data_IF_204343280923
#
_entry.id   IF_204343280923
#
_cell.length_a   1.000
_cell.length_b   1.000
_cell.length_c   1.000
_cell.angle_alpha   90.00
_cell.angle_beta   90.00
_cell.angle_gamma   90.00
#
_symmetry.space_group_name_H-M   'P 1'
#
loop_
_entity.id
_entity.type
_entity.pdbx_description
1 polymer ?
2 non-polymer ?
3 non-polymer ?
4 water ?
#
# COMPACT_ATOMS: atom_id res chain seq x y z
N UNK A 1 13.11 6.65 20.29
CA UNK A 1 13.65 5.35 19.85
C UNK A 1 15.09 5.42 19.38
N UNK A 2 15.46 4.35 18.70
CA UNK A 2 16.82 4.18 18.29
C UNK A 2 16.99 4.98 17.00
N UNK A 3 18.24 5.18 16.63
CA UNK A 3 18.58 5.70 15.29
C UNK A 3 18.97 4.51 14.43
N UNK A 4 18.23 4.24 13.32
CA UNK A 4 18.58 3.07 12.54
C UNK A 4 19.89 3.25 11.75
N UNK A 5 20.56 2.14 11.39
CA UNK A 5 21.69 2.24 10.47
C UNK A 5 21.26 2.88 9.13
N UNK A 6 22.18 3.58 8.48
CA UNK A 6 21.89 4.27 7.23
C UNK A 6 21.37 3.35 6.15
N UNK A 7 21.90 2.13 6.10
CA UNK A 7 21.44 1.24 5.02
C UNK A 7 20.02 0.75 5.22
N UNK A 8 19.63 0.57 6.47
CA UNK A 8 18.29 0.22 6.83
C UNK A 8 17.28 1.35 6.56
N UNK A 9 17.66 2.56 6.96
CA UNK A 9 16.89 3.77 6.72
C UNK A 9 16.68 3.99 5.24
N UNK A 10 17.69 3.72 4.43
CA UNK A 10 17.61 3.91 2.98
C UNK A 10 16.54 2.99 2.37
N UNK A 11 16.56 1.74 2.77
CA UNK A 11 15.56 0.80 2.23
C UNK A 11 14.19 1.19 2.73
N UNK A 12 14.10 1.60 4.02
CA UNK A 12 12.80 1.95 4.60
C UNK A 12 12.19 3.14 3.86
N UNK A 13 13.01 4.12 3.55
CA UNK A 13 12.56 5.33 2.88
C UNK A 13 12.06 5.01 1.47
N UNK A 14 12.61 3.99 0.82
CA UNK A 14 12.06 3.55 -0.47
C UNK A 14 10.70 2.84 -0.34
N UNK A 16 8.47 3.20 2.28
CA UNK A 16 7.50 4.06 2.92
C UNK A 16 7.96 5.52 2.91
N UNK A 17 8.01 6.13 1.71
CA UNK A 17 8.58 7.47 1.57
C UNK A 17 7.82 8.55 2.37
N UNK A 18 6.55 8.32 2.64
CA UNK A 18 5.72 9.32 3.32
C UNK A 18 5.53 9.05 4.82
N UNK A 19 6.10 7.97 5.32
CA UNK A 19 5.97 7.69 6.76
C UNK A 19 6.60 8.79 7.59
N UNK A 20 5.94 9.11 8.69
CA UNK A 20 6.47 10.01 9.72
C UNK A 20 6.21 9.41 11.08
N UNK A 21 6.82 10.01 12.08
CA UNK A 21 6.66 9.53 13.45
C UNK A 21 7.15 8.13 13.66
N UNK A 22 8.19 7.74 12.94
CA UNK A 22 8.65 6.34 12.96
C UNK A 22 9.49 6.13 14.21
N UNK A 23 9.19 5.06 14.93
CA UNK A 23 9.90 4.67 16.15
C UNK A 23 10.69 3.41 15.82
N UNK A 24 12.02 3.49 15.94
CA UNK A 24 12.90 2.36 15.61
C UNK A 24 13.43 1.65 16.89
N UNK A 25 13.55 0.33 16.79
CA UNK A 25 14.13 -0.53 17.83
C UNK A 25 14.82 -1.70 17.16
N UNK A 26 15.49 -2.55 17.94
CA UNK A 26 16.01 -3.80 17.38
C UNK A 26 15.82 -4.96 18.34
N UNK A 27 15.79 -6.18 17.77
CA UNK A 27 15.54 -7.42 18.51
C UNK A 27 16.17 -8.55 17.74
N UNK A 28 17.03 -9.32 18.40
CA UNK A 28 17.60 -10.54 17.80
C UNK A 28 18.35 -10.19 16.52
N UNK A 29 18.92 -8.98 16.48
CA UNK A 29 19.72 -8.54 15.36
C UNK A 29 19.00 -7.95 14.18
N UNK A 30 17.67 -7.84 14.31
CA UNK A 30 16.83 -7.26 13.23
C UNK A 30 16.36 -5.86 13.73
N UNK A 31 16.07 -4.96 12.82
CA UNK A 31 15.65 -3.59 13.12
C UNK A 31 14.16 -3.43 12.78
N UNK A 32 13.41 -2.77 13.64
CA UNK A 32 11.96 -2.64 13.48
C UNK A 32 11.58 -1.19 13.42
N UNK A 33 10.83 -0.81 12.39
CA UNK A 33 10.23 0.50 12.22
C UNK A 33 8.73 0.41 12.55
N UNK A 34 8.30 1.17 13.56
CA UNK A 34 6.90 1.22 13.98
C UNK A 34 6.32 2.55 13.60
N UNK A 35 5.14 2.54 12.97
CA UNK A 35 4.50 3.79 12.47
C UNK A 35 3.09 3.52 11.97
N UNK A 36 2.35 4.58 11.63
CA UNK A 36 1.01 4.44 11.07
C UNK A 36 1.01 4.85 9.60
N UNK A 38 -1.80 5.16 6.22
CA UNK A 38 -3.16 5.07 5.64
C UNK A 38 -4.15 4.40 6.58
N UNK A 39 -4.12 4.80 7.84
CA UNK A 39 -5.01 4.27 8.84
C UNK A 39 -4.63 3.00 9.59
N UNK A 40 -3.47 2.40 9.29
CA UNK A 40 -3.08 1.14 9.95
C UNK A 40 -1.71 1.23 10.61
N UNK A 41 -1.57 0.63 11.77
CA UNK A 41 -0.26 0.52 12.43
C UNK A 41 0.55 -0.57 11.82
N UNK A 42 1.81 -0.25 11.55
CA UNK A 42 2.74 -1.17 10.93
C UNK A 42 4.05 -1.33 11.73
N UNK A 43 4.59 -2.55 11.68
CA UNK A 43 5.95 -2.83 12.17
C UNK A 43 6.67 -3.50 11.03
N UNK A 44 7.71 -2.83 10.56
CA UNK A 44 8.43 -3.29 9.38
C UNK A 44 9.86 -3.59 9.80
N UNK A 45 10.30 -4.80 9.51
CA UNK A 45 11.56 -5.32 10.00
C UNK A 45 12.61 -5.52 8.90
N UNK A 46 13.87 -5.27 9.25
CA UNK A 46 15.00 -5.36 8.32
C UNK A 46 16.18 -6.07 8.96
N UNK A 47 17.02 -6.67 8.13
CA UNK A 47 18.27 -7.24 8.60
C UNK A 47 19.41 -6.22 8.47
N UNK A 48 20.59 -6.59 8.99
CA UNK A 48 21.74 -5.71 9.02
C UNK A 48 22.27 -5.32 7.63
N UNK A 49 21.86 -6.06 6.60
CA UNK A 49 22.21 -5.74 5.22
C UNK A 49 21.23 -4.71 4.64
N UNK A 50 20.29 -4.23 5.47
CA UNK A 50 19.29 -3.30 5.00
C UNK A 50 18.19 -3.96 4.17
N UNK A 51 18.06 -5.27 4.21
CA UNK A 51 17.06 -5.99 3.46
C UNK A 51 15.80 -6.18 4.31
N UNK A 52 14.66 -5.95 3.68
CA UNK A 52 13.37 -6.15 4.30
C UNK A 52 13.15 -7.65 4.57
N UNK A 53 12.76 -7.96 5.80
CA UNK A 53 12.46 -9.32 6.23
C UNK A 53 11.01 -9.65 6.55
N UNK A 55 6.77 -7.54 7.26
CA UNK A 55 5.95 -6.46 7.68
C UNK A 55 4.72 -7.04 8.38
N UNK A 56 4.39 -6.44 9.49
CA UNK A 56 3.21 -6.79 10.28
C UNK A 56 2.27 -5.60 10.30
N UNK A 57 1.03 -5.80 9.83
CA UNK A 57 0.05 -4.75 9.77
C UNK A 57 -1.11 -5.09 10.70
N UNK A 58 -1.44 -4.16 11.57
CA UNK A 58 -2.51 -4.37 12.53
C UNK A 58 -3.86 -4.05 11.88
N UNK A 59 -4.58 -5.10 11.55
CA UNK A 59 -5.89 -5.00 10.93
C UNK A 59 -7.03 -4.84 11.94
N UNK A 60 -6.77 -5.17 13.21
CA UNK A 60 -7.64 -4.86 14.38
C UNK A 60 -8.84 -5.82 14.46
N UNK A 61 -9.59 -5.94 13.38
CA UNK A 61 -10.90 -6.60 13.45
C UNK A 61 -11.22 -7.54 12.28
N UNK A 62 -12.23 -8.39 12.48
CA UNK A 62 -12.55 -9.45 11.52
C UNK A 62 -13.10 -8.96 10.21
N UNK A 63 -13.65 -7.75 10.22
CA UNK A 63 -14.15 -7.16 8.98
C UNK A 63 -13.03 -6.92 7.95
N UNK A 64 -11.78 -6.84 8.42
CA UNK A 64 -10.63 -6.60 7.52
C UNK A 64 -10.11 -7.87 6.88
N UNK A 65 -10.60 -9.02 7.31
CA UNK A 65 -10.20 -10.29 6.68
C UNK A 65 -10.85 -10.54 5.35
N UNK A 66 -10.19 -11.31 4.48
CA UNK A 66 -10.82 -11.83 3.29
C UNK A 66 -11.97 -12.74 3.69
N UNK A 67 -12.93 -12.95 2.80
CA UNK A 67 -13.94 -13.91 3.11
C UNK A 67 -13.39 -15.30 3.44
N UNK A 68 -12.34 -15.70 2.74
CA UNK A 68 -11.80 -17.04 2.91
C UNK A 68 -11.30 -17.25 4.33
N UNK A 69 -10.56 -16.27 4.85
CA UNK A 69 -10.04 -16.40 6.20
C UNK A 69 -11.15 -16.21 7.24
N UNK A 70 -12.02 -15.22 7.01
CA UNK A 70 -13.20 -15.03 7.84
C UNK A 70 -14.05 -16.28 8.01
N UNK A 71 -14.40 -16.91 6.88
CA UNK A 71 -15.25 -18.07 6.89
C UNK A 71 -14.62 -19.22 7.66
N UNK A 72 -13.31 -19.35 7.52
CA UNK A 72 -12.55 -20.37 8.25
C UNK A 72 -12.61 -20.07 9.73
N UNK A 73 -12.45 -18.81 10.13
CA UNK A 73 -12.53 -18.45 11.55
C UNK A 73 -13.90 -18.76 12.14
N UNK A 74 -14.95 -18.35 11.44
CA UNK A 74 -16.28 -18.49 12.01
C UNK A 74 -16.75 -19.94 11.98
N UNK A 75 -16.08 -20.84 11.23
CA UNK A 75 -16.43 -22.25 11.24
C UNK A 75 -15.49 -23.11 12.13
N UNK A 76 -14.54 -22.46 12.80
CA UNK A 76 -13.55 -23.15 13.62
C UNK A 76 -13.87 -23.06 15.11
N UNK A 77 -12.98 -23.59 15.95
CA UNK A 77 -13.25 -23.67 17.41
C UNK A 77 -13.33 -22.37 18.18
N UNK A 78 -12.79 -21.31 17.62
CA UNK A 78 -12.71 -20.00 18.29
C UNK A 78 -13.76 -19.01 17.74
N UNK A 79 -14.67 -19.51 16.91
CA UNK A 79 -15.72 -18.70 16.24
C UNK A 79 -16.43 -17.73 17.17
N UNK A 80 -16.68 -18.13 18.42
CA UNK A 80 -17.39 -17.29 19.36
C UNK A 80 -16.52 -16.58 20.41
N UNK A 81 -15.21 -16.63 20.24
CA UNK A 81 -14.28 -15.94 21.13
C UNK A 81 -14.22 -14.43 20.79
N UNK A 82 -13.71 -13.63 21.71
CA UNK A 82 -13.54 -12.18 21.53
C UNK A 82 -12.25 -11.93 20.81
N UNK A 83 -12.32 -11.15 19.74
CA UNK A 83 -11.15 -10.97 18.91
C UNK A 83 -10.44 -9.72 19.40
N UNK A 84 -9.25 -9.88 19.96
CA UNK A 84 -8.47 -8.76 20.49
C UNK A 84 -7.67 -8.03 19.45
N UNK A 85 -7.15 -8.78 18.48
CA UNK A 85 -6.19 -8.29 17.47
C UNK A 85 -6.27 -9.14 16.23
N UNK A 86 -5.97 -8.54 15.08
CA UNK A 86 -5.82 -9.26 13.83
C UNK A 86 -4.58 -8.64 13.18
N UNK A 87 -3.59 -9.48 12.86
CA UNK A 87 -2.34 -9.00 12.29
C UNK A 87 -2.07 -9.72 10.97
N UNK A 89 0.81 -10.65 8.36
CA UNK A 89 2.29 -10.82 8.41
C UNK A 89 2.73 -11.19 7.03
N UNK A 90 3.57 -10.37 6.42
CA UNK A 90 4.04 -10.56 5.06
C UNK A 90 5.53 -10.68 5.03
N UNK A 91 6.02 -11.47 4.07
CA UNK A 91 7.46 -11.76 3.97
C UNK A 91 7.95 -11.69 2.52
N UNK A 92 9.27 -11.57 2.30
CA UNK A 92 9.76 -11.52 0.91
C UNK A 92 9.61 -12.86 0.22
N UNK A 93 9.77 -13.95 0.96
CA UNK A 93 9.73 -15.26 0.37
C UNK A 93 8.62 -16.17 0.94
N UNK A 94 8.42 -16.18 2.24
CA UNK A 94 7.50 -17.11 2.89
C UNK A 94 6.06 -16.60 2.62
N UNK A 95 5.11 -17.53 2.67
CA UNK A 95 3.69 -17.21 2.54
C UNK A 95 3.21 -16.32 3.73
N UNK A 96 2.32 -15.40 3.41
CA UNK A 96 1.72 -14.58 4.44
C UNK A 96 0.97 -15.41 5.47
N UNK A 97 0.88 -14.87 6.67
CA UNK A 97 0.21 -15.47 7.81
C UNK A 97 -0.71 -14.41 8.44
N UNK A 98 -1.93 -14.82 8.76
CA UNK A 98 -2.86 -13.99 9.47
C UNK A 98 -2.90 -14.48 10.92
N UNK A 99 -2.61 -13.60 11.86
CA UNK A 99 -2.56 -13.95 13.27
C UNK A 99 -3.74 -13.28 13.91
N UNK A 100 -4.64 -14.11 14.46
CA UNK A 100 -5.80 -13.59 15.18
C UNK A 100 -5.60 -13.88 16.65
N UNK A 101 -5.60 -12.83 17.48
CA UNK A 101 -5.48 -12.98 18.92
C UNK A 101 -6.87 -12.98 19.52
N UNK A 102 -7.20 -14.06 20.23
CA UNK A 102 -8.52 -14.20 20.82
C UNK A 102 -8.46 -14.44 22.31
N UNK A 103 -9.56 -14.05 22.96
CA UNK A 103 -9.76 -14.22 24.40
C UNK A 103 -11.25 -14.47 24.65
N UNK A 104 -11.64 -14.56 25.89
CA UNK A 104 -13.08 -14.75 26.22
C UNK A 104 -13.43 -13.66 27.15
N UNK A 105 -14.65 -13.14 27.06
CA UNK A 105 -15.10 -12.19 28.05
C UNK A 105 -14.99 -12.91 29.39
N UNK A 106 -14.51 -12.17 30.38
CA UNK A 106 -14.45 -12.60 31.75
C UNK A 106 -13.39 -13.66 32.11
N UNK A 107 -12.51 -14.02 31.21
CA UNK A 107 -11.31 -14.81 31.59
C UNK A 107 -10.07 -14.33 30.85
N UNK A 108 -8.92 -14.55 31.47
CA UNK A 108 -7.67 -13.96 31.01
C UNK A 108 -6.90 -14.83 30.01
N UNK A 109 -7.46 -15.97 29.63
CA UNK A 109 -6.82 -16.85 28.65
C UNK A 109 -6.77 -16.14 27.27
N UNK A 110 -5.61 -16.13 26.62
CA UNK A 110 -5.48 -15.56 25.30
C UNK A 110 -4.71 -16.55 24.39
N UNK A 111 -5.18 -16.75 23.16
CA UNK A 111 -4.46 -17.53 22.17
C UNK A 111 -4.19 -16.72 20.90
N UNK A 112 -3.05 -16.95 20.30
CA UNK A 112 -2.79 -16.54 18.92
C UNK A 112 -3.12 -17.70 17.99
N UNK A 113 -3.90 -17.38 16.97
CA UNK A 113 -4.32 -18.32 15.95
C UNK A 113 -3.60 -17.92 14.69
N UNK A 114 -2.86 -18.85 14.07
CA UNK A 114 -2.06 -18.62 12.84
C UNK A 114 -2.74 -19.27 11.63
N UNK A 115 -3.32 -18.42 10.79
CA UNK A 115 -4.04 -18.85 9.62
C UNK A 115 -3.25 -18.57 8.33
N UNK A 116 -3.41 -19.46 7.38
CA UNK A 116 -2.92 -19.21 6.04
C UNK A 116 -3.94 -18.37 5.31
N UNK A 117 -3.54 -17.74 4.21
CA UNK A 117 -4.52 -17.04 3.35
C UNK A 117 -5.61 -17.89 2.77
N UNK A 118 -5.41 -19.21 2.69
CA UNK A 118 -6.44 -20.13 2.24
C UNK A 118 -7.35 -20.60 3.38
N UNK A 119 -7.17 -20.06 4.56
CA UNK A 119 -8.03 -20.31 5.70
C UNK A 119 -7.67 -21.53 6.53
N UNK A 120 -6.45 -22.04 6.37
CA UNK A 120 -6.03 -23.21 7.17
C UNK A 120 -5.48 -22.70 8.50
N UNK A 121 -5.97 -23.25 9.61
CA UNK A 121 -5.43 -22.97 10.91
C UNK A 121 -4.23 -23.86 11.11
N UNK A 122 -3.03 -23.30 11.01
CA UNK A 122 -1.80 -24.06 11.08
C UNK A 122 -1.44 -24.48 12.53
N UNK A 123 -1.64 -23.56 13.45
CA UNK A 123 -1.22 -23.71 14.84
C UNK A 123 -1.82 -22.59 15.68
N UNK A 124 -1.82 -22.83 17.00
CA UNK A 124 -2.19 -21.81 17.98
C UNK A 124 -1.17 -21.85 19.11
N UNK A 125 -1.11 -20.74 19.84
CA UNK A 125 -0.19 -20.59 20.93
C UNK A 125 -0.88 -19.84 22.05
N UNK A 126 -0.73 -20.30 23.28
CA UNK A 126 -1.21 -19.60 24.48
C UNK A 126 -0.27 -18.41 24.72
N UNK A 127 -0.84 -17.20 24.78
CA UNK A 127 -0.02 -16.03 24.96
C UNK A 127 -0.49 -15.25 26.17
N UNK A 128 -1.15 -15.94 27.10
CA UNK A 128 -1.74 -15.33 28.27
C UNK A 128 -0.65 -14.62 29.08
N UNK A 129 0.53 -15.27 29.20
CA UNK A 129 1.69 -14.73 30.00
C UNK A 129 2.95 -14.49 29.19
N UNK A 131 5.21 -12.14 26.47
CA UNK A 131 5.46 -10.79 26.00
C UNK A 131 6.17 -10.93 24.67
N UNK A 132 6.17 -9.87 23.86
CA UNK A 132 6.93 -9.89 22.61
C UNK A 132 6.40 -11.06 21.77
N UNK A 133 5.14 -11.00 21.37
CA UNK A 133 4.55 -12.13 20.68
C UNK A 133 4.44 -12.02 19.16
N UNK A 134 4.96 -10.93 18.59
CA UNK A 134 4.97 -10.79 17.14
C UNK A 134 6.35 -10.39 16.59
N UNK A 135 7.41 -10.84 17.24
CA UNK A 135 8.80 -10.53 16.79
C UNK A 135 9.55 -11.60 16.02
N UNK A 136 10.83 -11.36 15.75
CA UNK A 136 11.67 -12.34 15.05
C UNK A 136 11.59 -13.74 15.65
N UNK A 137 11.55 -13.84 16.96
CA UNK A 137 11.52 -15.19 17.57
C UNK A 137 10.27 -15.97 17.20
N UNK A 138 9.20 -15.27 16.86
CA UNK A 138 7.96 -15.95 16.45
C UNK A 138 7.97 -16.40 15.00
N UNK A 139 8.59 -15.61 14.12
CA UNK A 139 8.51 -15.84 12.67
C UNK A 139 9.82 -16.17 11.95
N UNK A 140 10.96 -15.69 12.45
CA UNK A 140 12.21 -15.72 11.68
C UNK A 140 13.28 -16.68 12.22
N UNK A 141 12.99 -17.34 13.33
CA UNK A 141 13.94 -18.31 13.90
C UNK A 141 13.49 -19.75 13.59
N UNK B 1 8.28 -8.26 -23.09
CA UNK B 1 8.33 -6.90 -22.45
C UNK B 1 9.72 -6.28 -22.44
N UNK B 2 9.84 -5.25 -21.62
CA UNK B 2 11.08 -4.54 -21.44
C UNK B 2 11.74 -5.05 -20.11
N UNK B 3 13.06 -4.89 -19.99
CA UNK B 3 13.76 -4.95 -18.67
C UNK B 3 14.40 -3.57 -18.47
N UNK B 4 14.15 -2.89 -17.32
CA UNK B 4 14.78 -1.58 -17.32
C UNK B 4 16.25 -1.64 -16.91
N UNK B 5 16.94 -0.51 -16.99
CA UNK B 5 18.30 -0.47 -16.43
C UNK B 5 18.39 -1.01 -14.98
N UNK B 6 19.55 -1.56 -14.63
CA UNK B 6 19.72 -2.16 -13.31
C UNK B 6 19.43 -1.22 -12.15
N UNK B 7 19.76 0.07 -12.29
CA UNK B 7 19.50 1.00 -11.20
C UNK B 7 18.01 1.21 -10.98
N UNK B 8 17.25 1.20 -12.05
CA UNK B 8 15.78 1.34 -11.98
C UNK B 8 15.21 0.08 -11.29
N UNK B 9 15.60 -1.09 -11.79
CA UNK B 9 15.09 -2.33 -11.20
C UNK B 9 15.43 -2.44 -9.72
N UNK B 10 16.60 -1.98 -9.31
CA UNK B 10 17.03 -2.03 -7.93
C UNK B 10 16.13 -1.15 -7.05
N UNK B 11 15.87 0.06 -7.51
CA UNK B 11 15.03 0.98 -6.75
C UNK B 11 13.62 0.38 -6.67
N UNK B 12 13.12 -0.11 -7.79
CA UNK B 12 11.76 -0.65 -7.84
C UNK B 12 11.57 -1.82 -6.88
N UNK B 13 12.56 -2.72 -6.86
CA UNK B 13 12.46 -3.91 -6.04
C UNK B 13 12.47 -3.55 -4.56
N UNK B 14 13.19 -2.50 -4.20
CA UNK B 14 13.15 -2.04 -2.83
C UNK B 14 11.81 -1.39 -2.47
N UNK B 16 8.81 -1.98 -3.96
CA UNK B 16 7.70 -2.91 -4.14
C UNK B 16 8.23 -4.37 -4.18
N UNK B 17 8.66 -4.87 -3.01
CA UNK B 17 9.35 -6.15 -3.01
C UNK B 17 8.42 -7.31 -3.35
N UNK B 18 7.10 -7.13 -3.16
CA UNK B 18 6.14 -8.21 -3.45
C UNK B 18 5.42 -8.04 -4.77
N UNK B 19 5.74 -7.01 -5.54
CA UNK B 19 5.11 -6.90 -6.85
C UNK B 19 5.39 -8.09 -7.72
N UNK B 20 4.37 -8.55 -8.41
CA UNK B 20 4.53 -9.67 -9.33
C UNK B 20 3.81 -9.36 -10.63
N UNK B 21 4.19 -10.03 -11.71
CA UNK B 21 3.57 -9.81 -13.01
C UNK B 21 3.79 -8.39 -13.54
N UNK B 22 4.98 -7.86 -13.29
CA UNK B 22 5.27 -6.44 -13.61
C UNK B 22 5.59 -6.37 -15.09
N UNK B 23 4.93 -5.45 -15.77
CA UNK B 23 5.15 -5.16 -17.17
C UNK B 23 5.88 -3.82 -17.24
N UNK B 24 7.08 -3.82 -17.83
CA UNK B 24 7.86 -2.61 -17.99
C UNK B 24 7.73 -2.04 -19.37
N UNK B 25 7.73 -0.71 -19.46
CA UNK B 25 7.69 0.03 -20.72
C UNK B 25 8.54 1.28 -20.55
N UNK B 26 8.80 1.98 -21.65
CA UNK B 26 9.61 3.22 -21.66
C UNK B 26 8.85 4.24 -22.51
N UNK B 27 8.80 5.48 -22.05
CA UNK B 27 8.13 6.59 -22.74
C UNK B 27 8.88 7.89 -22.39
N UNK B 28 9.30 8.63 -23.41
CA UNK B 28 9.96 9.93 -23.22
C UNK B 28 11.20 9.83 -22.32
N UNK B 29 11.87 8.68 -22.35
CA UNK B 29 13.09 8.49 -21.57
C UNK B 29 12.90 8.05 -20.13
N UNK B 30 11.65 7.82 -19.73
CA UNK B 30 11.32 7.36 -18.39
C UNK B 30 10.83 5.91 -18.48
N UNK B 31 10.97 5.17 -17.38
CA UNK B 31 10.59 3.78 -17.30
C UNK B 31 9.37 3.61 -16.43
N UNK B 32 8.45 2.77 -16.85
CA UNK B 32 7.19 2.60 -16.16
C UNK B 32 6.99 1.12 -15.83
N UNK B 33 6.73 0.85 -14.55
CA UNK B 33 6.40 -0.48 -14.09
C UNK B 33 4.90 -0.53 -13.90
N UNK B 34 4.25 -1.46 -14.58
CA UNK B 34 2.78 -1.65 -14.45
C UNK B 34 2.48 -2.97 -13.74
N UNK B 35 1.61 -2.95 -12.73
CA UNK B 35 1.30 -4.10 -11.89
C UNK B 35 0.13 -3.77 -10.96
N UNK B 36 -0.40 -4.78 -10.31
CA UNK B 36 -1.51 -4.61 -9.39
C UNK B 36 -0.98 -4.76 -7.95
N UNK B 38 -2.70 -4.67 -3.94
CA UNK B 38 -3.80 -4.51 -2.96
C UNK B 38 -5.08 -3.98 -3.57
N UNK B 39 -5.48 -4.55 -4.69
CA UNK B 39 -6.74 -4.19 -5.34
C UNK B 39 -6.68 -3.12 -6.39
N UNK B 40 -5.50 -2.53 -6.61
CA UNK B 40 -5.42 -1.44 -7.57
C UNK B 40 -4.31 -1.60 -8.59
N UNK B 41 -4.58 -1.18 -9.81
CA UNK B 41 -3.53 -1.12 -10.81
C UNK B 41 -2.65 0.11 -10.60
N UNK B 42 -1.34 -0.09 -10.64
CA UNK B 42 -0.36 0.93 -10.43
C UNK B 42 0.55 1.06 -11.68
N UNK B 43 0.97 2.31 -11.93
CA UNK B 43 2.03 2.63 -12.89
C UNK B 43 3.08 3.47 -12.14
N UNK B 44 4.25 2.88 -11.95
CA UNK B 44 5.31 3.51 -11.13
C UNK B 44 6.44 3.90 -12.09
N UNK B 45 6.82 5.17 -12.09
CA UNK B 45 7.70 5.73 -13.05
C UNK B 45 9.05 6.12 -12.45
N UNK B 46 10.09 5.91 -13.27
CA UNK B 46 11.48 6.19 -12.86
C UNK B 46 12.17 6.93 -13.98
N UNK B 47 13.18 7.71 -13.59
CA UNK B 47 14.04 8.28 -14.59
C UNK B 47 15.26 7.35 -14.81
N UNK B 48 16.11 7.74 -15.73
CA UNK B 48 17.28 6.95 -16.13
C UNK B 48 18.35 6.94 -15.05
N UNK B 49 18.23 7.84 -14.09
CA UNK B 49 19.16 7.89 -12.95
C UNK B 49 18.69 6.91 -11.88
N UNK B 50 17.59 6.21 -12.14
CA UNK B 50 17.08 5.19 -11.20
C UNK B 50 16.17 5.73 -10.10
N UNK B 51 15.81 7.00 -10.23
CA UNK B 51 15.06 7.69 -9.18
C UNK B 51 13.55 7.56 -9.51
N UNK B 52 12.76 7.25 -8.49
CA UNK B 52 11.33 7.33 -8.58
C UNK B 52 10.87 8.77 -8.81
N UNK B 53 9.99 8.94 -9.79
CA UNK B 53 9.48 10.22 -10.16
C UNK B 53 8.00 10.41 -9.92
N UNK B 55 3.99 7.92 -9.05
CA UNK B 55 3.18 6.73 -9.07
C UNK B 55 1.75 7.11 -9.32
N UNK B 56 1.13 6.42 -10.26
CA UNK B 56 -0.26 6.61 -10.60
C UNK B 56 -1.05 5.38 -10.25
N UNK B 57 -2.15 5.57 -9.54
CA UNK B 57 -3.00 4.45 -9.10
C UNK B 57 -4.36 4.64 -9.76
N UNK B 58 -4.85 3.59 -10.39
CA UNK B 58 -6.20 3.61 -11.01
C UNK B 58 -7.25 3.41 -9.94
N UNK B 59 -7.93 4.47 -9.54
CA UNK B 59 -8.98 4.36 -8.54
C UNK B 59 -10.35 3.95 -9.13
N UNK B 60 -10.49 4.12 -10.45
CA UNK B 60 -11.67 3.69 -11.26
C UNK B 60 -12.90 4.56 -11.05
N UNK B 61 -13.32 4.74 -9.80
CA UNK B 61 -14.56 5.43 -9.54
C UNK B 61 -14.50 6.44 -8.39
N UNK B 62 -15.51 7.29 -8.36
CA UNK B 62 -15.60 8.36 -7.38
C UNK B 62 -15.66 7.89 -5.92
N UNK B 63 -16.20 6.70 -5.69
CA UNK B 63 -16.33 6.16 -4.33
C UNK B 63 -14.96 5.93 -3.65
N UNK B 64 -13.90 5.87 -4.45
CA UNK B 64 -12.54 5.76 -3.91
C UNK B 64 -11.91 7.07 -3.46
N UNK B 65 -12.55 8.19 -3.75
CA UNK B 65 -12.02 9.47 -3.31
C UNK B 65 -12.30 9.74 -1.84
N UNK B 66 -11.50 10.61 -1.24
CA UNK B 66 -11.81 11.14 0.07
C UNK B 66 -13.07 11.98 -0.04
N UNK B 67 -13.80 12.13 1.08
CA UNK B 67 -14.97 13.00 1.03
C UNK B 67 -14.63 14.41 0.56
N UNK B 68 -13.46 14.92 0.93
CA UNK B 68 -13.06 16.26 0.54
C UNK B 68 -12.99 16.45 -0.98
N UNK B 69 -12.38 15.49 -1.67
CA UNK B 69 -12.26 15.59 -3.11
C UNK B 69 -13.60 15.28 -3.77
N UNK B 70 -14.27 14.23 -3.31
CA UNK B 70 -15.61 13.89 -3.78
C UNK B 70 -16.56 15.07 -3.72
N UNK B 71 -16.61 15.72 -2.57
CA UNK B 71 -17.55 16.81 -2.36
C UNK B 71 -17.25 17.96 -3.30
N UNK B 72 -15.97 18.20 -3.52
CA UNK B 72 -15.54 19.28 -4.39
C UNK B 72 -15.96 18.97 -5.79
N UNK B 73 -15.77 17.74 -6.24
CA UNK B 73 -16.19 17.36 -7.61
C UNK B 73 -17.71 17.51 -7.84
N UNK B 74 -18.49 17.01 -6.88
CA UNK B 74 -19.94 17.00 -7.06
C UNK B 74 -20.54 18.39 -6.85
N UNK B 75 -19.75 19.32 -6.33
CA UNK B 75 -20.24 20.72 -6.21
C UNK B 75 -19.68 21.64 -7.31
N UNK B 76 -18.88 21.11 -8.22
CA UNK B 76 -18.16 21.87 -9.22
C UNK B 76 -18.82 21.82 -10.59
N UNK B 77 -18.22 22.46 -11.59
CA UNK B 77 -18.85 22.61 -12.89
C UNK B 77 -19.04 21.35 -13.70
N UNK B 78 -18.32 20.29 -13.33
CA UNK B 78 -18.35 19.00 -14.06
C UNK B 78 -19.14 17.95 -13.29
N UNK B 79 -19.81 18.35 -12.19
CA UNK B 79 -20.53 17.38 -11.33
C UNK B 79 -21.43 16.45 -12.14
N UNK B 80 -22.06 16.96 -13.20
CA UNK B 80 -23.02 16.16 -13.97
C UNK B 80 -22.46 15.55 -15.27
N UNK B 81 -21.15 15.65 -15.45
CA UNK B 81 -20.48 15.01 -16.54
C UNK B 81 -20.30 13.51 -16.18
N UNK B 82 -20.00 12.70 -17.18
CA UNK B 82 -19.82 11.26 -17.01
C UNK B 82 -18.36 11.00 -16.69
N UNK B 83 -18.11 10.32 -15.58
CA UNK B 83 -16.78 10.08 -15.13
C UNK B 83 -16.25 8.84 -15.81
N UNK B 84 -15.20 9.00 -16.63
CA UNK B 84 -14.59 7.87 -17.34
C UNK B 84 -13.49 7.15 -16.54
N UNK B 85 -12.70 7.92 -15.80
CA UNK B 85 -11.45 7.48 -15.11
C UNK B 85 -11.20 8.33 -13.89
N UNK B 86 -10.59 7.73 -12.86
CA UNK B 86 -10.13 8.44 -11.68
C UNK B 86 -8.76 7.91 -11.36
N UNK B 87 -7.77 8.79 -11.32
CA UNK B 87 -6.37 8.41 -11.07
C UNK B 87 -5.79 9.22 -9.91
N UNK B 89 -2.26 10.47 -8.30
CA UNK B 89 -0.90 10.69 -8.77
C UNK B 89 -0.10 11.14 -7.58
N UNK B 90 0.93 10.36 -7.23
CA UNK B 90 1.77 10.66 -6.09
C UNK B 90 3.21 10.86 -6.51
N UNK B 91 3.88 11.73 -5.75
CA UNK B 91 5.26 12.17 -6.07
C UNK B 91 6.15 12.13 -4.87
N UNK B 92 7.47 12.02 -5.06
CA UNK B 92 8.34 12.05 -3.89
C UNK B 92 8.36 13.36 -3.09
N UNK B 93 8.21 14.49 -3.77
CA UNK B 93 8.39 15.80 -3.08
C UNK B 93 7.32 16.83 -3.42
N UNK B 94 6.23 16.39 -3.99
CA UNK B 94 5.17 17.28 -4.37
C UNK B 94 3.88 16.70 -3.86
N UNK B 95 2.91 17.60 -3.70
CA UNK B 95 1.58 17.20 -3.33
C UNK B 95 0.94 16.25 -4.38
N UNK B 96 0.18 15.31 -3.87
CA UNK B 96 -0.60 14.45 -4.77
C UNK B 96 -1.64 15.18 -5.59
N UNK B 97 -1.99 14.59 -6.72
CA UNK B 97 -3.02 15.12 -7.63
C UNK B 97 -4.02 14.02 -7.94
N UNK B 98 -5.29 14.36 -7.95
CA UNK B 98 -6.34 13.44 -8.37
C UNK B 98 -6.80 13.89 -9.76
N UNK B 99 -6.74 12.99 -10.72
CA UNK B 99 -7.11 13.33 -12.07
C UNK B 99 -8.40 12.61 -12.38
N UNK B 100 -9.44 13.37 -12.66
CA UNK B 100 -10.75 12.80 -13.00
C UNK B 100 -10.97 13.08 -14.46
N UNK B 101 -11.11 12.03 -15.27
CA UNK B 101 -11.41 12.23 -16.68
C UNK B 101 -12.94 12.16 -16.90
N UNK B 102 -13.48 13.18 -17.52
CA UNK B 102 -14.90 13.30 -17.74
C UNK B 102 -15.28 13.50 -19.21
N UNK B 103 -16.51 13.12 -19.54
CA UNK B 103 -17.03 13.28 -20.88
C UNK B 103 -18.52 13.52 -20.87
N UNK B 104 -19.08 13.75 -22.04
CA UNK B 104 -20.57 13.79 -22.15
C UNK B 104 -21.11 12.73 -23.14
N UNK B 105 -22.27 12.13 -22.84
CA UNK B 105 -22.86 11.18 -23.79
C UNK B 105 -23.12 11.93 -25.10
N UNK B 106 -22.77 11.29 -26.21
CA UNK B 106 -23.04 11.83 -27.56
C UNK B 106 -22.31 13.11 -27.94
N UNK B 107 -21.35 13.50 -27.13
CA UNK B 107 -20.58 14.69 -27.43
C UNK B 107 -19.16 14.20 -27.22
N UNK B 108 -18.31 14.50 -28.17
CA UNK B 108 -17.02 13.84 -28.19
C UNK B 108 -16.00 14.55 -27.29
N UNK B 109 -16.48 15.48 -26.48
CA UNK B 109 -15.57 16.27 -25.64
C UNK B 109 -15.14 15.54 -24.36
N UNK B 110 -13.84 15.44 -24.13
CA UNK B 110 -13.29 14.86 -22.87
C UNK B 110 -12.36 15.87 -22.20
N UNK B 111 -12.47 16.01 -20.88
CA UNK B 111 -11.48 16.79 -20.12
C UNK B 111 -10.84 15.96 -19.04
N UNK B 112 -9.58 16.25 -18.76
CA UNK B 112 -9.00 15.85 -17.48
C UNK B 112 -9.13 17.00 -16.53
N UNK B 113 -9.54 16.66 -15.31
CA UNK B 113 -9.73 17.58 -14.19
C UNK B 113 -8.69 17.25 -13.15
N UNK B 114 -7.88 18.23 -12.78
CA UNK B 114 -6.78 18.03 -11.82
C UNK B 114 -7.15 18.66 -10.48
N UNK B 115 -7.39 17.82 -9.45
CA UNK B 115 -7.79 18.27 -8.14
C UNK B 115 -6.65 18.06 -7.14
N UNK B 116 -6.57 18.97 -6.17
CA UNK B 116 -5.70 18.79 -5.04
C UNK B 116 -6.43 17.98 -3.98
N UNK B 117 -5.67 17.44 -3.03
CA UNK B 117 -6.28 16.66 -1.96
C UNK B 117 -7.19 17.49 -1.07
N UNK B 118 -7.07 18.81 -1.10
CA UNK B 118 -8.00 19.71 -0.41
C UNK B 118 -9.21 20.07 -1.25
N UNK B 119 -9.33 19.47 -2.43
CA UNK B 119 -10.53 19.62 -3.27
C UNK B 119 -10.50 20.82 -4.20
N UNK B 120 -9.34 21.43 -4.38
CA UNK B 120 -9.27 22.59 -5.27
C UNK B 120 -9.06 22.08 -6.72
N UNK B 121 -9.85 22.59 -7.65
CA UNK B 121 -9.69 22.25 -9.07
C UNK B 121 -8.60 23.18 -9.60
N UNK B 122 -7.40 22.63 -9.82
CA UNK B 122 -6.24 23.48 -10.17
C UNK B 122 -6.27 23.87 -11.64
N UNK B 123 -6.71 22.93 -12.46
CA UNK B 123 -6.68 23.11 -13.92
C UNK B 123 -7.39 21.97 -14.59
N UNK B 124 -7.71 22.19 -15.85
CA UNK B 124 -8.26 21.15 -16.69
C UNK B 124 -7.60 21.19 -18.06
N UNK B 125 -7.73 20.10 -18.77
CA UNK B 125 -7.15 19.94 -20.12
C UNK B 125 -8.10 19.17 -21.00
N UNK B 126 -8.29 19.64 -22.22
CA UNK B 126 -9.06 18.96 -23.26
C UNK B 126 -8.22 17.79 -23.77
N UNK B 127 -8.77 16.58 -23.63
CA UNK B 127 -8.08 15.37 -24.11
C UNK B 127 -8.92 14.64 -25.11
N UNK B 128 -9.82 15.35 -25.75
CA UNK B 128 -10.77 14.78 -26.73
C UNK B 128 -10.14 13.87 -27.74
N UNK B 129 -9.02 14.24 -28.34
CA UNK B 129 -8.48 13.26 -29.28
C UNK B 129 -7.00 13.02 -29.03
N UNK B 131 -3.83 11.01 -27.02
CA UNK B 131 -3.34 9.78 -26.41
C UNK B 131 -2.18 10.07 -25.48
N UNK B 132 -1.84 9.08 -24.68
CA UNK B 132 -0.71 9.17 -23.75
C UNK B 132 -0.93 10.37 -22.80
N UNK B 133 -2.05 10.36 -22.07
CA UNK B 133 -2.45 11.51 -21.28
C UNK B 133 -2.16 11.39 -19.80
N UNK B 134 -1.42 10.34 -19.39
CA UNK B 134 -1.01 10.22 -17.97
C UNK B 134 0.50 9.88 -17.84
N UNK B 135 1.27 10.35 -18.80
CA UNK B 135 2.71 10.15 -18.80
C UNK B 135 3.54 11.29 -18.30
N UNK B 136 4.86 11.13 -18.40
CA UNK B 136 5.78 12.18 -18.05
C UNK B 136 5.43 13.56 -18.58
N UNK B 137 5.04 13.65 -19.84
CA UNK B 137 4.74 14.94 -20.46
C UNK B 137 3.58 15.67 -19.77
N UNK B 138 2.72 14.94 -19.07
CA UNK B 138 1.56 15.58 -18.41
C UNK B 138 1.93 16.15 -17.04
N UNK B 139 2.86 15.51 -16.37
CA UNK B 139 3.19 15.84 -14.99
C UNK B 139 4.59 16.37 -14.72
N UNK B 140 5.56 16.00 -15.54
CA UNK B 140 6.97 16.23 -15.17
C UNK B 140 7.68 17.25 -16.04
N UNK B 141 7.00 17.79 -17.04
CA UNK B 141 7.61 18.82 -17.91
C UNK B 141 7.50 20.18 -17.25
#
# INVERSE_FOLDING_TARGET
>A
GDTPPGNVQSTFKKXYPKANGVAWSQDDGYYCANFAXNGFTKNVWFNVRGQWVXTLTDLVSLDRLTPTVYNAFVSGPYANWVVDNVTXVEFPKWQAIIVIKVGQDNVDIKYQLFYTPQGILLKTRNVSDXYDILGPSTFLAN
>B
GDTPPGNVQSTFKKXYPKANGVAWSQDDGYYCANFAXNGFTKNVWFNVRGQWVXTLTDLVSLDRLTPTVYNAFVSGPYANWVVDNVTXVEFPKWQAIIVIKVGQDNVDIKYQLFYTPQGILLKTRNVSDXYDILGPSTFLAN
#
